data_IF_871589674965
#
_entry.id   IF_871589674965
#
_cell.length_a   1.000
_cell.length_b   1.000
_cell.length_c   1.000
_cell.angle_alpha   90.00
_cell.angle_beta   90.00
_cell.angle_gamma   90.00
#
_symmetry.space_group_name_H-M   'P 1'
#
loop_
_entity.id
_entity.type
_entity.pdbx_description
1 polymer ?
#
# COMPACT_ATOMS: atom_id res chain seq x y z
N UNK A 1 31.29 26.42 -52.60
CA UNK A 1 30.64 26.52 -54.35
C UNK A 1 29.59 27.13 -53.79
N UNK A 2 29.42 28.34 -54.62
CA UNK A 2 27.69 29.45 -54.48
C UNK A 2 26.64 28.57 -54.90
N UNK A 3 25.30 28.54 -54.69
CA UNK A 3 24.25 29.46 -55.95
C UNK A 3 22.93 29.62 -54.74
N UNK A 4 22.75 30.85 -55.31
CA UNK A 4 22.01 31.59 -55.14
C UNK A 4 20.54 31.33 -56.04
N UNK A 5 18.81 31.78 -54.99
CA UNK A 5 18.29 32.08 -56.39
C UNK A 5 17.28 32.43 -55.40
N UNK A 6 17.18 33.66 -55.59
CA UNK A 6 15.71 34.31 -55.44
C UNK A 6 14.05 34.29 -56.17
N UNK A 7 13.00 34.27 -55.00
CA UNK A 7 11.56 34.69 -55.79
C UNK A 7 11.13 35.58 -55.13
N UNK A 8 10.84 36.48 -55.35
CA UNK A 8 9.30 37.14 -54.73
C UNK A 8 7.71 36.67 -54.98
N UNK A 9 6.87 36.77 -53.88
CA UNK A 9 5.34 36.43 -54.43
C UNK A 9 4.37 36.61 -53.32
N UNK A 10 4.00 38.00 -53.41
CA UNK A 10 2.54 38.15 -52.95
C UNK A 10 2.07 38.15 -51.17
N UNK A 11 1.77 39.34 -51.07
CA UNK A 11 0.75 39.37 -49.65
C UNK A 11 -0.89 38.76 -50.13
N UNK A 12 -1.23 37.97 -49.27
CA UNK A 12 -2.75 38.26 -49.49
C UNK A 12 -3.03 38.35 -47.64
N UNK A 13 -3.00 39.46 -47.38
CA UNK A 13 -4.15 39.67 -46.26
C UNK A 13 -5.69 38.92 -46.16
N UNK A 14 -5.64 37.82 -45.39
CA UNK A 14 -7.01 37.12 -44.79
C UNK A 14 -7.53 37.35 -43.20
N UNK A 15 -8.21 38.58 -42.59
CA UNK A 15 -8.70 39.26 -41.65
C UNK A 15 -9.78 38.32 -41.60
N UNK A 16 -9.50 36.72 -40.39
CA UNK A 16 -10.55 36.02 -40.31
C UNK A 16 -10.44 36.59 -38.54
N UNK A 17 -11.18 37.07 -37.82
CA UNK A 17 -12.11 37.20 -36.21
C UNK A 17 -12.62 35.95 -36.55
N UNK A 18 -12.01 34.63 -35.86
CA UNK A 18 -13.01 33.77 -35.45
C UNK A 18 -12.42 33.79 -33.82
N UNK A 19 -13.77 33.96 -32.85
CA UNK A 19 -13.34 34.01 -31.24
C UNK A 19 -13.82 32.60 -31.23
N UNK A 20 -12.59 32.13 -30.73
CA UNK A 20 -12.20 30.76 -30.37
C UNK A 20 -12.85 30.23 -28.91
N UNK A 21 -14.24 30.07 -28.88
CA UNK A 21 -14.81 29.31 -27.11
C UNK A 21 -13.84 28.20 -27.03
N UNK A 22 -12.61 28.01 -26.68
CA UNK A 22 -11.56 27.52 -25.96
C UNK A 22 -12.72 26.68 -24.79
N UNK A 23 -13.29 25.68 -25.38
CA UNK A 23 -13.91 24.60 -24.57
C UNK A 23 -13.07 23.52 -23.67
N UNK A 24 -11.99 24.38 -23.08
CA UNK A 24 -11.30 23.45 -22.33
C UNK A 24 -11.02 23.04 -21.24
N UNK A 25 -11.73 21.12 -21.19
CA UNK A 25 -12.24 20.81 -19.71
C UNK A 25 -11.50 21.09 -18.85
N UNK A 26 -12.04 21.56 -17.78
CA UNK A 26 -11.09 21.79 -16.49
C UNK A 26 -9.96 20.26 -16.18
N UNK A 27 -8.70 21.39 -16.44
CA UNK A 27 -7.75 19.95 -16.07
C UNK A 27 -7.82 20.15 -14.39
N UNK A 28 -8.45 19.04 -13.72
CA UNK A 28 -8.34 18.72 -12.30
C UNK A 28 -7.05 18.90 -12.02
N UNK A 29 -6.60 19.72 -10.91
CA UNK A 29 -5.03 19.84 -10.11
C UNK A 29 -4.84 18.65 -9.94
N UNK A 30 -3.09 18.01 -10.68
CA UNK A 30 -2.83 17.17 -10.12
C UNK A 30 -2.38 17.27 -7.89
N UNK A 31 -2.46 16.09 -7.22
CA UNK A 31 -2.28 16.46 -5.99
C UNK A 31 -1.02 16.78 -5.67
N UNK A 32 -0.67 18.39 -4.93
CA UNK A 32 0.69 18.40 -4.36
C UNK A 32 1.60 17.42 -3.58
N UNK A 33 2.48 17.37 -3.69
CA UNK A 33 3.54 16.50 -2.79
C UNK A 33 3.13 16.48 -1.33
N UNK A 34 2.35 18.37 -1.05
CA UNK A 34 2.28 18.52 0.45
C UNK A 34 0.67 17.91 0.47
N UNK A 35 -0.05 17.38 -0.33
CA UNK A 35 -1.62 16.91 -0.19
C UNK A 35 -1.69 15.43 0.25
N UNK A 36 -0.24 14.72 -0.78
CA UNK A 36 0.24 13.65 -0.24
C UNK A 36 0.85 13.37 1.01
N UNK A 37 1.96 14.51 1.14
CA UNK A 37 2.24 14.35 3.00
C UNK A 37 1.05 14.30 4.07
N UNK A 38 0.17 15.25 3.71
CA UNK A 38 -0.85 15.28 4.87
C UNK A 38 -1.53 14.16 5.05
N UNK A 39 -2.23 13.26 3.56
CA UNK A 39 -2.89 12.28 3.94
C UNK A 39 -1.97 11.00 4.49
N UNK A 40 -0.81 11.35 4.59
CA UNK A 40 0.33 10.14 4.76
C UNK A 40 0.41 10.21 6.48
N UNK A 41 -0.34 11.16 7.20
CA UNK A 41 -0.55 11.19 8.69
C UNK A 41 -0.87 10.70 9.28
N UNK A 42 -0.68 9.97 10.79
CA UNK A 42 -1.47 9.00 11.43
C UNK A 42 -2.22 9.36 12.53
N UNK A 43 -3.60 9.24 12.24
CA UNK A 43 -4.58 10.66 12.77
C UNK A 43 -4.71 9.94 14.38
N UNK A 44 -4.16 9.08 14.84
CA UNK A 44 -3.23 8.93 16.48
C UNK A 44 -2.76 7.53 16.40
N UNK A 45 -1.24 7.79 16.90
CA UNK A 45 -0.55 6.80 17.31
C UNK A 45 -1.04 5.30 18.34
N UNK A 46 -0.85 4.28 17.78
CA UNK A 46 -1.15 2.81 18.12
C UNK A 46 0.19 2.26 18.77
N UNK A 47 -0.40 1.71 20.35
CA UNK A 47 0.58 0.84 21.03
C UNK A 47 0.82 -0.01 20.47
N UNK A 48 2.43 0.19 20.03
CA UNK A 48 2.72 -0.66 18.62
C UNK A 48 3.77 -2.11 19.59
N UNK A 49 3.96 -1.53 21.02
CA UNK A 49 4.42 -2.83 21.84
C UNK A 49 4.62 -3.85 21.37
N UNK A 50 3.98 -4.89 21.54
CA UNK A 50 2.93 -6.22 20.94
C UNK A 50 3.71 -6.46 19.31
N UNK A 51 3.35 -5.60 18.77
CA UNK A 51 3.73 -5.56 17.08
C UNK A 51 5.13 -5.92 16.91
N UNK A 52 5.74 -5.07 17.46
CA UNK A 52 7.42 -5.37 17.29
C UNK A 52 7.83 -6.23 18.70
N UNK A 53 7.39 -7.28 19.59
CA UNK A 53 7.81 -8.00 20.37
C UNK A 53 7.37 -9.32 20.37
N UNK A 54 5.99 -9.10 20.09
CA UNK A 54 5.16 -10.59 19.44
C UNK A 54 4.19 -10.61 18.51
N UNK A 55 4.53 -10.39 17.38
CA UNK A 55 3.52 -9.61 16.20
C UNK A 55 2.23 -10.92 16.44
N UNK A 56 2.37 -12.23 16.59
CA UNK A 56 1.19 -13.11 16.97
C UNK A 56 0.18 -12.84 17.84
N UNK A 57 0.53 -11.95 18.34
CA UNK A 57 -0.43 -11.34 19.71
C UNK A 57 -1.59 -10.06 18.67
N UNK A 58 -1.10 -9.56 17.83
CA UNK A 58 -1.85 -8.43 17.41
C UNK A 58 -3.15 -8.61 17.15
N UNK A 59 -3.69 -10.07 17.28
CA UNK A 59 -4.99 -10.25 16.22
C UNK A 59 -5.45 -11.11 17.58
N UNK A 60 -6.91 -11.51 17.96
CA UNK A 60 -7.43 -12.46 18.34
C UNK A 60 -7.38 -13.90 17.79
N UNK A 61 -7.62 -15.25 18.56
CA UNK A 61 -6.84 -16.03 17.70
C UNK A 61 -8.73 -16.24 16.98
N UNK A 62 -9.46 -15.66 17.73
CA UNK A 62 -11.04 -16.00 17.37
C UNK A 62 -11.29 -15.21 16.00
N UNK A 63 -10.48 -14.35 15.74
CA UNK A 63 -10.74 -13.44 14.19
C UNK A 63 -9.64 -14.96 13.11
N UNK A 64 -9.07 -15.05 13.30
CA UNK A 64 -8.18 -16.23 12.90
C UNK A 64 -9.04 -17.01 12.67
N UNK A 65 -9.52 -17.52 13.44
CA UNK A 65 -10.66 -18.59 13.41
C UNK A 65 -11.82 -18.56 12.31
N UNK A 66 -12.27 -17.08 12.63
CA UNK A 66 -13.36 -16.58 11.95
C UNK A 66 -13.12 -16.44 10.22
N UNK A 67 -11.90 -16.70 10.24
CA UNK A 67 -11.41 -16.66 8.32
C UNK A 67 -10.83 -17.72 8.12
N UNK A 68 -10.78 -19.00 8.80
CA UNK A 68 -10.37 -20.19 8.42
C UNK A 68 -9.24 -20.44 8.69
N UNK A 69 -8.29 -19.35 9.14
CA UNK A 69 -6.72 -19.68 10.02
C UNK A 69 -6.66 -20.24 11.58
N UNK A 70 -5.53 -21.23 11.44
CA UNK A 70 -5.57 -21.59 12.53
C UNK A 70 -5.35 -20.11 13.75
N UNK A 71 -5.94 -19.99 14.54
CA UNK A 71 -6.36 -19.07 15.72
C UNK A 71 -4.70 -19.00 16.26
N UNK A 72 -3.78 -19.70 16.37
CA UNK A 72 -2.36 -19.57 16.94
C UNK A 72 -1.90 -19.53 15.72
N UNK A 73 -0.60 -18.13 15.61
CA UNK A 73 0.16 -18.07 14.95
C UNK A 73 1.78 -18.63 15.12
N UNK A 74 2.53 -18.34 13.74
CA UNK A 74 4.06 -19.20 14.29
C UNK A 74 4.61 -17.81 14.41
N UNK A 75 5.64 -17.53 15.05
CA UNK A 75 6.39 -15.92 15.65
C UNK A 75 7.72 -16.59 14.50
N UNK A 76 8.17 -16.02 13.59
CA UNK A 76 9.60 -16.11 13.08
C UNK A 76 10.67 -14.64 14.22
N UNK A 77 11.69 -14.92 14.55
CA UNK A 77 12.36 -13.23 14.76
C UNK A 77 13.12 -12.69 13.60
N UNK A 78 13.54 -11.50 13.20
CA UNK A 78 13.74 -11.10 12.27
C UNK A 78 15.33 -12.19 11.96
N UNK A 79 15.51 -12.59 10.67
CA UNK A 79 16.50 -13.22 10.00
C UNK A 79 18.27 -12.46 9.80
N UNK A 80 17.99 -11.76 11.01
CA UNK A 80 19.45 -11.31 11.33
C UNK A 80 19.50 -9.70 11.14
N UNK A 81 18.60 -9.36 9.97
CA UNK A 81 18.72 -7.73 9.73
C UNK A 81 17.68 -6.63 10.77
N UNK A 82 18.30 -6.09 11.87
CA UNK A 82 17.67 -5.77 12.31
C UNK A 82 16.67 -4.39 12.00
N UNK A 83 16.65 -3.62 10.35
CA UNK A 83 15.92 -3.26 9.91
C UNK A 83 14.31 -3.76 9.85
N UNK A 84 14.10 -5.26 9.79
CA UNK A 84 12.88 -5.83 10.03
C UNK A 84 12.10 -6.40 11.23
N UNK A 85 11.33 -5.95 11.33
CA UNK A 85 10.96 -6.50 13.04
C UNK A 85 10.57 -8.12 12.83
N UNK A 86 10.10 -9.05 14.29
CA UNK A 86 9.68 -9.94 14.02
C UNK A 86 8.44 -9.94 12.93
N UNK A 87 7.99 -11.18 12.94
CA UNK A 87 7.00 -11.46 11.92
C UNK A 87 6.15 -12.57 12.64
N UNK A 88 4.84 -12.72 12.18
CA UNK A 88 4.22 -14.10 12.80
C UNK A 88 3.67 -14.65 11.53
N UNK A 89 3.45 -16.00 11.80
CA UNK A 89 2.83 -16.50 10.28
C UNK A 89 1.38 -17.51 10.95
N UNK A 90 0.34 -17.60 10.14
CA UNK A 90 -0.82 -18.09 10.36
C UNK A 90 -1.13 -18.87 9.00
N UNK A 91 -1.22 -20.28 9.17
CA UNK A 91 -1.92 -21.24 7.98
C UNK A 91 -2.91 -21.94 8.23
N UNK A 92 -3.53 -21.64 6.99
CA UNK A 92 -5.13 -21.94 6.85
C UNK A 92 -5.16 -23.37 7.22
N UNK A 93 -6.59 -23.34 8.24
CA UNK A 93 -7.18 -24.37 8.55
C UNK A 93 -7.54 -25.80 7.36
N UNK A 94 -7.74 -24.89 6.25
CA UNK A 94 -8.26 -26.12 5.16
C UNK A 94 -7.33 -26.47 4.49
N UNK A 95 -6.03 -25.23 3.74
CA UNK A 95 -4.98 -25.60 3.18
C UNK A 95 -3.53 -25.21 3.59
N UNK A 96 -2.71 -25.69 3.52
CA UNK A 96 -0.97 -25.57 4.48
C UNK A 96 -0.59 -24.17 3.30
N UNK A 97 -0.79 -24.07 2.61
CA UNK A 97 -0.56 -23.30 1.23
C UNK A 97 -0.78 -22.04 1.19
N UNK A 98 -1.93 -21.72 2.03
CA UNK A 98 -3.01 -20.62 2.94
C UNK A 98 -2.21 -19.96 3.59
N UNK A 99 -1.55 -18.89 3.73
CA UNK A 99 -1.17 -18.49 4.94
C UNK A 99 -1.08 -16.77 5.00
N UNK A 100 -1.31 -15.97 6.30
CA UNK A 100 -1.34 -15.07 6.64
C UNK A 100 0.04 -14.66 7.13
N UNK A 101 0.62 -13.62 6.70
CA UNK A 101 2.55 -12.56 7.79
C UNK A 101 1.36 -11.32 8.20
N UNK A 102 1.54 -11.15 9.21
CA UNK A 102 2.23 -9.90 9.81
C UNK A 102 3.31 -9.68 10.42
N UNK A 103 3.93 -8.26 10.32
CA UNK A 103 5.36 -7.96 10.59
C UNK A 103 5.48 -6.26 10.64
N UNK A 104 6.50 -5.78 10.87
CA UNK A 104 6.80 -4.51 10.54
C UNK A 104 8.04 -3.88 10.35
N UNK A 105 8.48 -2.78 10.14
CA UNK A 105 9.28 -2.33 9.53
C UNK A 105 10.14 -1.20 10.36
N UNK A 106 10.65 -1.79 11.34
CA UNK A 106 11.28 -0.82 12.53
C UNK A 106 12.43 0.32 11.80
N UNK A 107 13.30 -0.41 11.16
CA UNK A 107 14.21 0.34 9.71
C UNK A 107 13.59 1.18 9.37
N UNK A 108 12.14 1.36 9.19
CA UNK A 108 11.70 2.80 8.59
C UNK A 108 11.70 3.62 9.48
N UNK A 109 11.93 5.06 9.36
CA UNK A 109 11.94 5.70 10.25
C UNK A 109 10.83 6.85 10.24
N UNK A 110 10.34 7.16 8.84
CA UNK A 110 9.02 8.08 8.62
C UNK A 110 7.71 7.32 8.52
N UNK A 111 7.89 5.87 8.94
CA UNK A 111 6.25 4.80 9.14
C UNK A 111 6.17 4.87 7.40
N UNK A 112 5.00 5.04 7.07
CA UNK A 112 4.29 4.86 5.63
C UNK A 112 4.75 5.45 4.90
N UNK A 113 5.11 6.77 5.27
CA UNK A 113 6.23 7.76 3.88
C UNK A 113 7.15 7.09 3.92
N UNK A 114 8.37 6.44 4.65
CA UNK A 114 8.98 5.63 3.36
C UNK A 114 8.29 4.79 2.76
N UNK A 115 7.68 3.98 2.89
CA UNK A 115 6.54 3.04 1.94
C UNK A 115 5.91 3.97 0.67
N UNK A 116 5.70 4.73 0.83
CA UNK A 116 5.30 5.73 -0.49
C UNK A 116 6.49 6.37 -1.35
N UNK A 117 7.37 6.57 -0.57
CA UNK A 117 8.62 7.14 -1.65
C UNK A 117 9.33 5.99 -2.37
N UNK A 118 9.04 4.48 -1.76
CA UNK A 118 9.25 3.50 -2.49
C UNK A 118 8.48 2.92 -3.57
N UNK A 119 7.34 3.99 -4.14
CA UNK A 119 6.22 3.52 -5.46
C UNK A 119 7.03 3.65 -6.57
N UNK A 120 8.12 4.06 -6.86
CA UNK A 120 8.90 4.26 -8.25
C UNK A 120 9.45 2.74 -8.23
N UNK A 121 9.71 1.82 -7.52
CA UNK A 121 10.44 0.34 -7.91
C UNK A 121 8.85 -0.52 -7.18
N UNK A 122 7.83 -0.22 -7.12
CA UNK A 122 6.45 -0.78 -6.77
C UNK A 122 6.06 -1.52 -7.95
N UNK A 123 6.27 -2.88 -8.39
CA UNK A 123 5.05 -3.16 -9.30
C UNK A 123 3.29 -3.06 -9.51
N UNK A 124 3.26 -2.59 -8.20
CA UNK A 124 1.74 -2.16 -7.56
C UNK A 124 1.49 -1.42 -6.85
N UNK A 125 1.07 0.22 -6.85
CA UNK A 125 0.89 1.01 -5.63
C UNK A 125 -0.71 1.45 -6.05
N UNK A 126 -1.86 0.85 -4.59
CA UNK A 126 -2.89 1.48 -4.59
C UNK A 126 -3.25 1.66 -3.45
N UNK A 127 -3.08 3.43 -3.11
CA UNK A 127 -3.29 3.99 -1.74
C UNK A 127 -4.84 2.99 -1.39
N UNK A 128 -4.98 3.04 0.41
CA UNK A 128 -6.07 2.51 0.78
C UNK A 128 -5.81 3.38 2.43
N UNK A 129 -7.28 2.87 2.95
CA UNK A 129 -7.68 3.64 4.07
C UNK A 129 -8.12 2.36 5.08
N UNK A 130 -7.00 2.17 6.06
CA UNK A 130 -7.57 0.95 6.97
C UNK A 130 -8.26 1.33 8.47
N UNK A 131 -9.32 1.21 8.25
CA UNK A 131 -10.03 1.44 9.65
C UNK A 131 -9.53 3.07 10.14
N UNK A 132 -9.46 4.32 9.21
CA UNK A 132 -9.08 5.36 9.39
C UNK A 132 -7.46 5.55 9.34
N UNK A 133 -6.59 4.71 9.21
CA UNK A 133 -4.92 4.72 9.11
C UNK A 133 -4.52 4.88 7.83
N UNK A 134 -3.89 5.25 7.37
CA UNK A 134 -3.25 5.47 6.06
C UNK A 134 -2.78 4.36 6.00
N UNK A 135 -3.09 3.38 4.33
CA UNK A 135 -2.49 2.18 3.84
C UNK A 135 -2.60 2.22 2.37
N UNK A 136 -1.57 1.57 2.11
CA UNK A 136 -1.12 1.07 0.78
C UNK A 136 -0.95 -0.12 0.72
N UNK A 137 -1.46 -0.88 -0.80
CA UNK A 137 -1.52 -2.03 -1.00
C UNK A 137 -0.33 -1.92 -2.05
N UNK A 138 0.38 -2.42 -2.17
CA UNK A 138 2.30 -2.13 -2.84
C UNK A 138 3.34 -3.29 -2.47
N UNK A 139 3.60 -4.13 -3.47
CA UNK A 139 4.92 -4.69 -2.92
C UNK A 139 6.03 -4.55 -4.36
N UNK A 140 7.30 -5.07 -4.29
CA UNK A 140 8.47 -4.67 -5.49
C UNK A 140 8.33 -5.85 -6.74
N UNK A 141 6.63 -6.93 -6.30
CA UNK A 141 6.87 -7.94 -7.24
C UNK A 141 4.95 -8.26 -7.44
N UNK A 142 4.65 -7.96 -8.54
CA UNK A 142 2.85 -8.10 -8.58
C UNK A 142 2.57 -9.52 -8.46
N UNK A 143 2.21 -10.26 -7.15
CA UNK A 143 2.09 -11.51 -6.65
C UNK A 143 0.58 -12.07 -7.12
N UNK A 144 -0.29 -10.77 -7.19
CA UNK A 144 -1.48 -11.20 -6.85
C UNK A 144 -2.38 -11.80 -8.00
N UNK A 145 -1.73 -11.77 -9.49
CA UNK A 145 -2.42 -13.11 -9.85
C UNK A 145 -2.35 -14.24 -9.53
N UNK A 146 -1.13 -14.74 -8.72
CA UNK A 146 -1.02 -15.83 -8.61
C UNK A 146 -1.26 -15.69 -6.68
N UNK A 147 -2.42 -15.03 -6.27
CA UNK A 147 -2.89 -14.99 -5.04
C UNK A 147 -2.02 -14.42 -3.74
N UNK A 148 -0.54 -13.25 -4.05
CA UNK A 148 0.22 -13.20 -3.12
C UNK A 148 -0.73 -11.80 -3.12
N UNK A 149 -0.97 -10.65 -1.88
CA UNK A 149 -1.44 -9.58 -1.56
C UNK A 149 -0.30 -8.96 -0.47
N UNK A 150 0.34 -7.71 -0.46
CA UNK A 150 0.48 -7.30 0.71
C UNK A 150 0.01 -5.43 0.83
N UNK A 151 -0.30 -5.37 2.12
CA UNK A 151 -1.08 -4.06 2.24
C UNK A 151 -0.12 -3.61 3.86
N UNK A 152 0.31 -2.43 3.36
CA UNK A 152 1.41 -1.64 4.45
C UNK A 152 -0.06 -0.80 4.86
N UNK A 153 0.20 -0.69 6.41
CA UNK A 153 -0.12 0.50 7.18
C UNK A 153 0.47 1.34 8.07
N UNK A 154 0.20 2.85 8.41
CA UNK A 154 1.05 3.36 9.21
C UNK A 154 0.17 3.18 10.52
N UNK A 155 1.08 2.61 11.24
CA UNK A 155 0.61 2.51 12.54
C UNK A 155 1.18 3.66 14.01
N UNK A 156 1.97 4.46 13.53
CA UNK A 156 2.53 5.69 13.94
C UNK A 156 2.91 6.80 12.77
N UNK A 157 3.09 7.57 12.94
CA UNK A 157 4.61 8.56 12.34
C UNK A 157 5.71 8.34 11.73
N UNK A 158 6.15 6.64 12.68
CA UNK A 158 7.66 6.83 12.42
C UNK A 158 7.40 4.93 12.37
N UNK A 159 6.03 4.30 12.02
CA UNK A 159 6.32 2.90 11.79
C UNK A 159 5.02 2.30 11.11
N UNK A 160 5.43 1.70 10.10
CA UNK A 160 3.90 0.88 9.20
C UNK A 160 4.40 -0.51 9.45
N UNK A 161 2.96 -1.41 9.55
CA UNK A 161 2.69 -2.29 9.77
C UNK A 161 2.46 -3.24 8.48
N UNK A 162 2.88 -4.48 8.14
CA UNK A 162 2.95 -5.16 6.80
C UNK A 162 2.07 -6.32 7.34
N UNK A 163 0.88 -6.35 6.32
CA UNK A 163 0.34 -7.72 5.86
C UNK A 163 -0.04 -8.29 4.63
N UNK A 164 0.87 -9.24 4.94
CA UNK A 164 0.61 -10.41 3.72
C UNK A 164 -0.27 -11.44 3.25
N UNK A 165 -1.25 -11.62 2.44
CA UNK A 165 -1.85 -12.39 2.19
C UNK A 165 -1.10 -13.61 1.30
N UNK A 166 -0.98 -14.80 1.34
CA UNK A 166 -0.93 -15.58 0.56
C UNK A 166 -1.96 -16.94 0.41
N UNK A 167 -2.91 -16.83 -0.25
CA UNK A 167 -3.90 -17.92 -1.30
C UNK A 167 -3.95 -18.52 -2.09
N UNK A 168 -3.17 -19.82 -2.26
CA UNK A 168 -3.46 -20.04 -3.48
C UNK A 168 -3.82 -21.45 -4.64
N UNK A 169 -4.82 -21.87 -3.65
CA UNK A 169 -5.57 -22.76 -4.06
C UNK A 169 -6.99 -22.78 -3.40
N UNK A 170 -7.71 -21.58 -4.00
CA UNK A 170 -9.37 -21.44 -3.78
C UNK A 170 -9.97 -20.51 -4.73
N UNK A 171 -11.55 -20.55 -4.88
CA UNK A 171 -12.20 -19.13 -5.33
C UNK A 171 -11.99 -17.89 -4.30
N UNK A 172 -11.53 -18.14 -3.28
CA UNK A 172 -10.69 -16.63 -3.04
C UNK A 172 -9.69 -16.19 -2.80
N UNK A 173 -8.65 -16.89 -4.26
CA UNK A 173 -7.45 -16.37 -4.75
C UNK A 173 -7.98 -14.52 -5.53
N UNK A 174 -9.36 -14.48 -6.09
CA UNK A 174 -9.78 -13.44 -6.74
C UNK A 174 -9.41 -12.24 -5.59
N UNK A 175 -10.07 -12.76 -4.08
CA UNK A 175 -10.05 -12.38 -2.84
C UNK A 175 -8.82 -11.50 -1.94
N UNK A 176 -7.20 -12.10 -2.62
CA UNK A 176 -6.33 -11.99 -1.46
C UNK A 176 -6.18 -10.67 -0.85
N UNK A 177 -6.62 -9.36 -1.81
CA UNK A 177 -6.04 -8.40 -1.20
C UNK A 177 -7.00 -7.82 -0.19
N UNK A 178 -8.36 -8.25 -0.13
CA UNK A 178 -9.78 -8.17 0.14
C UNK A 178 -9.25 -8.68 1.65
N UNK A 179 -8.78 -9.90 1.82
CA UNK A 179 -8.26 -10.69 3.00
C UNK A 179 -7.53 -10.33 3.47
N UNK A 180 -6.07 -9.84 2.71
CA UNK A 180 -5.34 -8.58 3.50
C UNK A 180 -5.54 -8.07 4.41
N UNK A 181 -6.25 -6.76 3.66
CA UNK A 181 -6.98 -5.37 4.20
C UNK A 181 -8.05 -6.16 5.41
N UNK A 182 -8.71 -7.03 5.22
CA UNK A 182 -10.09 -7.13 6.70
C UNK A 182 -8.86 -7.60 7.86
N UNK A 183 -7.39 -8.57 7.36
CA UNK A 183 -6.97 -9.00 8.79
C UNK A 183 -6.07 -7.46 8.98
N UNK A 184 -5.37 -6.44 8.17
CA UNK A 184 -5.27 -5.15 8.47
C UNK A 184 -6.28 -4.63 9.63
N UNK A 185 -7.09 -4.39 8.76
CA UNK A 185 -8.51 -3.63 9.79
C UNK A 185 -8.70 -4.94 11.28
N UNK A 186 -8.56 -6.10 11.40
CA UNK A 186 -8.36 -6.63 12.79
C UNK A 186 -7.43 -5.85 13.77
N UNK A 187 -6.60 -5.66 12.98
CA UNK A 187 -4.63 -5.31 13.13
C UNK A 187 -5.45 -4.42 13.90
N UNK A 188 -5.77 -3.54 13.37
CA UNK A 188 -5.66 -1.83 14.32
C UNK A 188 -6.68 -1.79 14.94
N UNK A 189 -7.64 -2.60 14.85
CA UNK A 189 -9.19 -2.61 15.94
C UNK A 189 -8.26 -3.17 16.76
N UNK A 190 -7.75 -3.68 17.21
CA UNK A 190 -6.92 -4.58 18.33
C UNK A 190 -6.07 -3.42 18.56
N UNK A 191 -5.49 -2.89 18.16
CA UNK A 191 -4.10 -1.92 18.45
C UNK A 191 -4.89 -0.71 19.36
N UNK A 192 -5.80 -0.35 18.58
CA UNK A 192 -6.81 0.64 19.42
C UNK A 192 -7.35 0.44 20.44
N UNK A 193 -7.77 -1.09 20.96
CA UNK A 193 -8.47 -1.64 22.11
C UNK A 193 -7.31 -1.90 23.08
N UNK A 194 -5.90 -2.49 22.64
CA UNK A 194 -4.90 -1.99 23.40
C UNK A 194 -4.12 -0.86 24.67
N UNK A 195 -4.99 0.23 24.03
CA UNK A 195 -4.64 1.43 24.43
C UNK A 195 -4.91 2.05 25.60
#
# INVERSE_FOLDING_TARGET
MQLTGAALGALCLLTACGTKTDNTPPTAPAPSSADVAANLKVPAPLPTGDLLSNPCAVIAPSQFDALNFAGAGTKSDTAGDPSVGPDCRWVSKKDDGNVIFIGSLPGNKNGISDIYAGKPQAAYFDPVTVDGYPGVLSDVHDGRPSGNCTVWVGVTDQLAASVNAQISSDDSKSNTCAIAQNVAEAMIQHLKGAA
#
